data_IF_202439234563
#
_entry.id   IF_202439234563
#
_cell.length_a   1.000
_cell.length_b   1.000
_cell.length_c   1.000
_cell.angle_alpha   90.00
_cell.angle_beta   90.00
_cell.angle_gamma   90.00
#
_symmetry.space_group_name_H-M   'P 1'
#
loop_
_entity.id
_entity.type
_entity.pdbx_description
1 polymer ?
#
# COMPACT_ATOMS: atom_id res chain seq x y z
N UNK A 1 -18.09 11.97 12.13
CA UNK A 1 -17.04 11.33 12.39
C UNK A 1 -17.23 10.68 11.41
N UNK A 2 -16.57 11.75 9.98
CA UNK A 2 -16.84 11.10 8.26
C UNK A 2 -15.94 9.57 7.97
N UNK A 3 -16.64 8.94 7.65
CA UNK A 3 -16.48 7.62 6.38
C UNK A 3 -15.93 8.15 5.52
N UNK A 4 -14.84 8.74 5.34
CA UNK A 4 -14.51 9.32 4.11
C UNK A 4 -14.34 7.76 3.25
N UNK A 5 -15.31 7.44 2.63
CA UNK A 5 -15.17 6.07 1.27
C UNK A 5 -14.02 5.70 1.05
N UNK A 6 -14.10 4.47 1.05
CA UNK A 6 -12.91 3.77 0.26
C UNK A 6 -13.41 4.32 -0.99
N UNK A 7 -11.97 5.29 -1.58
CA UNK A 7 -12.43 5.16 -3.32
C UNK A 7 -12.67 4.23 -3.91
N UNK A 8 -13.48 3.98 -4.34
CA UNK A 8 -13.64 2.71 -5.16
C UNK A 8 -12.65 2.81 -6.63
N UNK A 9 -11.44 2.33 -5.84
CA UNK A 9 -10.09 2.32 -6.79
C UNK A 9 -10.30 0.56 -7.36
N UNK A 10 -10.63 0.67 -9.12
CA UNK A 10 -10.33 -0.64 -10.06
C UNK A 10 -9.14 -1.23 -9.46
N UNK A 11 -8.16 -0.83 -8.79
CA UNK A 11 -6.89 -2.15 -8.24
C UNK A 11 -6.99 -2.33 -7.09
N UNK A 12 -6.76 -3.50 -7.00
CA UNK A 12 -6.60 -4.08 -5.61
C UNK A 12 -5.93 -3.83 -4.74
N UNK A 13 -4.41 -3.54 -5.66
CA UNK A 13 -3.05 -3.22 -5.00
C UNK A 13 -3.54 -1.35 -4.28
N UNK A 14 -4.26 -0.51 -4.77
CA UNK A 14 -4.40 0.40 -4.45
C UNK A 14 -5.18 -0.02 -2.83
N UNK A 15 -6.29 -0.45 -2.87
CA UNK A 15 -7.14 -0.61 -1.77
C UNK A 15 -6.17 -1.59 -0.59
N UNK A 16 -5.64 -2.37 -0.91
CA UNK A 16 -4.42 -2.81 0.04
C UNK A 16 -3.70 -1.52 1.06
N UNK A 17 -3.31 -1.30 0.11
CA UNK A 17 -2.50 0.46 0.37
C UNK A 17 -3.19 1.60 1.42
N UNK A 18 -4.75 1.67 1.21
CA UNK A 18 -5.46 2.76 1.44
C UNK A 18 -6.12 1.88 2.89
N UNK A 19 -6.13 0.28 2.78
CA UNK A 19 -6.41 -0.22 4.25
C UNK A 19 -5.29 -0.35 4.60
N UNK A 20 -3.77 -0.10 4.74
CA UNK A 20 -2.65 -0.28 5.50
C UNK A 20 -2.70 1.82 5.47
N UNK A 21 -2.83 2.81 4.83
CA UNK A 21 -3.41 3.85 5.59
C UNK A 21 -3.99 4.18 6.33
N UNK A 22 -5.15 3.66 6.39
CA UNK A 22 -6.09 3.83 7.63
C UNK A 22 -5.49 3.14 8.90
N UNK A 23 -4.65 2.06 8.54
CA UNK A 23 -4.57 1.20 9.73
C UNK A 23 -3.24 2.22 10.71
N UNK A 24 -2.70 3.52 9.85
CA UNK A 24 -1.60 3.88 10.28
C UNK A 24 -0.11 3.65 10.03
N UNK A 25 -0.05 2.71 8.67
CA UNK A 25 1.10 2.17 8.44
C UNK A 25 1.89 3.59 8.15
N UNK A 26 3.18 3.09 8.36
CA UNK A 26 4.21 4.72 7.87
C UNK A 26 5.14 4.06 6.72
N UNK A 27 5.19 2.45 6.98
CA UNK A 27 6.68 1.89 6.42
C UNK A 27 6.36 0.23 5.91
N UNK A 28 6.35 0.46 4.62
CA UNK A 28 6.42 -1.44 4.32
C UNK A 28 7.79 -2.06 4.17
N UNK A 29 8.06 -3.30 4.37
CA UNK A 29 9.25 -3.65 3.93
C UNK A 29 8.98 -4.90 3.30
N UNK A 30 9.83 -5.40 2.38
CA UNK A 30 9.23 -6.03 1.29
C UNK A 30 10.87 -6.49 0.26
N UNK A 31 10.53 -7.87 -0.05
CA UNK A 31 11.30 -8.17 -1.36
C UNK A 31 10.07 -7.95 -2.46
N UNK A 32 11.05 -7.10 -3.14
CA UNK A 32 10.13 -6.38 -4.39
C UNK A 32 9.45 -7.85 -5.55
N UNK A 33 9.17 -8.45 -6.19
CA UNK A 33 8.29 -9.02 -7.52
C UNK A 33 7.21 -8.82 -8.07
N UNK A 34 6.90 -9.39 -9.52
CA UNK A 34 6.06 -8.56 -10.32
C UNK A 34 4.27 -8.65 -9.99
N UNK A 35 4.18 -9.47 -8.96
CA UNK A 35 3.26 -9.75 -8.37
C UNK A 35 2.79 -9.28 -7.34
N UNK A 36 3.38 -8.32 -6.44
CA UNK A 36 2.99 -7.56 -5.45
C UNK A 36 3.23 -6.34 -5.72
N UNK A 37 3.03 -5.68 -7.00
CA UNK A 37 3.63 -4.17 -7.59
C UNK A 37 2.85 -3.32 -7.32
N UNK A 38 1.21 -3.41 -8.06
CA UNK A 38 0.27 -2.77 -7.78
C UNK A 38 -0.06 -2.41 -6.16
N UNK A 39 0.28 -3.77 -4.80
CA UNK A 39 0.38 -2.90 -3.80
C UNK A 39 1.55 -2.04 -3.42
N UNK A 40 2.69 -2.26 -3.78
CA UNK A 40 3.82 -1.11 -3.83
C UNK A 40 3.87 0.32 -4.53
N UNK A 41 3.01 0.09 -5.64
CA UNK A 41 2.96 1.74 -6.40
C UNK A 41 1.64 2.07 -5.17
N UNK A 42 0.96 1.88 -4.81
CA UNK A 42 -0.46 2.05 -4.24
C UNK A 42 0.70 2.59 -2.63
N UNK A 43 0.75 1.80 -2.02
CA UNK A 43 1.91 2.22 -1.17
C UNK A 43 2.56 3.51 -0.89
N UNK A 44 3.09 3.55 -1.72
CA UNK A 44 4.10 4.62 -2.67
C UNK A 44 3.39 5.95 -2.82
N UNK A 45 1.97 5.80 -3.40
CA UNK A 45 1.06 6.64 -3.50
C UNK A 45 0.82 7.23 -2.39
N UNK A 46 0.35 6.80 -1.51
CA UNK A 46 -0.80 6.65 -0.01
C UNK A 46 0.71 7.24 0.89
N UNK A 47 1.64 7.78 0.01
CA UNK A 47 3.31 7.99 1.22
C UNK A 47 3.08 7.10 2.01
N UNK A 48 3.36 5.49 1.93
CA UNK A 48 3.66 4.36 2.73
C UNK A 48 5.29 4.43 2.19
N UNK A 49 6.32 4.31 3.04
CA UNK A 49 7.81 4.80 2.96
C UNK A 49 7.82 2.96 2.85
N UNK A 50 8.32 2.44 0.81
CA UNK A 50 8.69 1.00 0.43
C UNK A 50 9.88 1.08 0.53
N UNK A 51 10.32 -0.22 1.99
CA UNK A 51 11.44 -0.50 1.82
C UNK A 51 12.08 -1.67 1.41
N UNK A 52 12.94 -1.80 0.20
CA UNK A 52 13.65 -3.34 -0.54
C UNK A 52 14.55 -3.62 0.47
N UNK A 53 14.21 -5.03 0.96
CA UNK A 53 15.11 -6.04 1.68
C UNK A 53 15.86 -6.90 0.89
N UNK A 54 16.93 -7.53 1.03
CA UNK A 54 17.84 -8.80 0.24
C UNK A 54 17.19 -9.71 0.61
N UNK A 55 15.99 -9.95 1.72
CA UNK A 55 16.06 -11.19 2.34
C UNK A 55 14.50 -10.82 2.72
N UNK A 56 13.36 -11.50 2.96
CA UNK A 56 12.28 -10.82 3.40
C UNK A 56 12.65 -11.13 4.82
#
# INVERSE_FOLDING_TARGET
MGDGGVVDSGNAGELVALALKRAGVSHLFTLNGGHIWPILTGATEHGIRVIDVRHE
#
